data_IF_098144614636
#
_entry.id   IF_098144614636
#
_cell.length_a   1.000
_cell.length_b   1.000
_cell.length_c   1.000
_cell.angle_alpha   90.00
_cell.angle_beta   90.00
_cell.angle_gamma   90.00
#
_symmetry.space_group_name_H-M   'P 1'
#
loop_
_entity.id
_entity.type
_entity.pdbx_description
1 polymer ?
#
# COMPACT_ATOMS: atom_id res chain seq x y z
N UNK A 1 -1.46 -2.36 -13.73
CA UNK A 1 -0.28 -2.23 -13.79
C UNK A 1 0.04 -3.04 -11.79
N UNK A 2 0.91 -3.77 -12.40
CA UNK A 2 0.93 -4.61 -10.55
C UNK A 2 2.26 -4.08 -10.06
N UNK A 3 2.36 -4.30 -8.75
CA UNK A 3 3.30 -4.21 -7.99
C UNK A 3 3.57 -5.44 -7.01
N UNK A 4 4.87 -5.99 -7.21
CA UNK A 4 5.30 -6.86 -5.99
C UNK A 4 6.23 -7.53 -6.84
N UNK A 5 6.38 -9.19 -6.73
CA UNK A 5 7.01 -9.93 -7.33
C UNK A 5 6.63 -11.49 -7.49
N UNK A 6 6.98 -12.08 -8.53
CA UNK A 6 6.48 -13.47 -8.81
C UNK A 6 7.99 -14.17 -9.47
N UNK A 7 8.32 -15.80 -8.93
CA UNK A 7 9.00 -16.40 -9.69
C UNK A 7 10.30 -16.30 -10.03
N UNK A 8 10.78 -15.00 -8.88
CA UNK A 8 12.46 -13.91 -8.37
C UNK A 8 12.65 -12.58 -9.41
N UNK A 9 11.32 -12.67 -10.31
CA UNK A 9 11.30 -11.05 -10.74
C UNK A 9 9.78 -10.29 -10.01
N UNK A 10 10.69 -9.01 -10.08
CA UNK A 10 9.81 -7.84 -9.47
C UNK A 10 9.12 -7.09 -10.58
N UNK A 11 7.90 -6.71 -10.52
CA UNK A 11 6.77 -6.05 -11.12
C UNK A 11 6.72 -4.68 -10.54
N UNK A 12 7.22 -3.49 -10.84
CA UNK A 12 7.96 -2.20 -10.31
C UNK A 12 6.46 -1.14 -11.21
N UNK A 13 5.89 -0.84 -10.51
CA UNK A 13 5.27 0.44 -11.64
C UNK A 13 5.34 1.53 -12.05
N UNK A 14 5.27 1.98 -13.29
CA UNK A 14 5.52 3.27 -14.06
C UNK A 14 6.04 4.43 -13.02
N UNK A 15 4.98 4.78 -12.11
CA UNK A 15 4.95 5.72 -10.73
C UNK A 15 6.33 5.55 -9.91
N UNK A 16 6.51 4.47 -9.43
CA UNK A 16 7.59 4.17 -8.43
C UNK A 16 9.42 3.94 -9.02
N UNK A 17 9.09 3.96 -11.09
CA UNK A 17 10.01 4.23 -11.84
C UNK A 17 11.19 4.98 -11.70
N UNK A 18 12.43 4.99 -10.52
CA UNK A 18 13.46 5.58 -10.63
C UNK A 18 13.58 6.06 -8.80
N UNK A 19 12.82 5.70 -8.53
CA UNK A 19 12.87 5.48 -6.86
C UNK A 19 14.18 4.75 -6.36
N UNK A 20 14.83 4.86 -5.73
CA UNK A 20 16.32 3.85 -4.83
C UNK A 20 15.59 3.14 -4.18
N UNK A 21 16.35 1.91 -4.41
CA UNK A 21 16.26 0.36 -3.82
C UNK A 21 15.47 0.58 -2.55
N UNK A 22 16.07 1.18 -1.54
CA UNK A 22 15.62 1.29 -0.22
C UNK A 22 14.09 2.00 -0.14
N UNK A 23 13.96 2.86 -0.50
CA UNK A 23 12.59 3.99 -0.59
C UNK A 23 11.60 2.70 -1.58
N UNK A 24 11.69 2.31 -2.25
CA UNK A 24 10.85 1.49 -3.28
C UNK A 24 10.72 0.11 -2.50
N UNK A 25 11.28 -0.40 -1.94
CA UNK A 25 11.40 -1.32 -0.63
C UNK A 25 10.09 -0.90 0.59
N UNK A 26 10.79 0.39 0.86
CA UNK A 26 9.62 1.38 1.91
C UNK A 26 8.53 1.19 1.35
N UNK A 27 8.24 1.87 0.05
CA UNK A 27 7.17 2.20 -0.49
C UNK A 27 6.05 0.88 -0.74
N UNK A 28 6.72 -0.06 -1.27
CA UNK A 28 6.13 -1.33 -1.35
C UNK A 28 5.59 -2.14 -0.16
N UNK A 29 6.54 -1.89 1.37
CA UNK A 29 6.00 -2.60 2.41
C UNK A 29 5.14 -1.64 3.12
N UNK A 30 5.29 -0.35 3.32
CA UNK A 30 4.07 0.25 3.47
C UNK A 30 2.57 0.01 3.20
N UNK A 31 2.59 0.24 1.72
CA UNK A 31 1.39 -0.50 1.52
C UNK A 31 0.66 -1.90 1.55
N UNK A 32 1.82 -2.58 1.09
CA UNK A 32 1.50 -3.90 1.48
C UNK A 32 1.19 -4.00 3.13
N UNK A 33 1.51 -3.65 4.33
CA UNK A 33 1.43 -3.38 5.49
C UNK A 33 -0.10 -2.94 5.61
N UNK A 34 -0.77 -2.01 5.21
CA UNK A 34 -1.75 -1.54 5.02
C UNK A 34 -3.09 -2.50 4.19
N UNK A 35 -2.71 -3.57 3.48
CA UNK A 35 -3.61 -4.19 2.84
C UNK A 35 -3.73 -5.60 3.09
N UNK A 36 -2.81 -5.83 4.06
CA UNK A 36 -2.83 -7.44 5.25
C UNK A 36 -3.13 -7.18 6.57
N UNK A 37 -3.80 -8.63 6.96
CA UNK A 37 -4.27 -8.83 8.27
C UNK A 37 -3.32 -8.57 9.23
N UNK A 38 -2.98 -7.74 10.36
CA UNK A 38 -2.07 -7.61 11.29
C UNK A 38 -1.30 -8.92 11.48
N UNK A 39 -1.28 -9.93 11.39
CA UNK A 39 -0.88 -11.05 11.59
C UNK A 39 0.53 -11.82 10.31
N UNK A 40 0.04 -10.67 9.03
CA UNK A 40 0.71 -11.03 7.79
C UNK A 40 2.05 -9.78 8.13
N UNK A 41 1.69 -8.51 8.56
CA UNK A 41 2.39 -7.21 8.52
C UNK A 41 4.09 -7.65 8.38
N UNK A 42 4.86 -6.68 8.35
CA UNK A 42 6.15 -6.99 8.16
C UNK A 42 6.99 -5.75 8.78
N UNK A 43 7.85 -5.81 10.25
CA UNK A 43 8.01 -4.82 10.40
C UNK A 43 9.10 -3.95 9.31
N UNK A 44 8.91 -3.00 9.75
CA UNK A 44 10.08 -1.91 8.27
C UNK A 44 11.30 -2.10 8.35
N UNK A 45 12.10 -2.55 9.21
CA UNK A 45 13.39 -2.68 9.26
C UNK A 45 14.30 -3.67 8.07
N UNK A 46 13.26 -4.87 7.87
CA UNK A 46 13.58 -5.37 6.77
C UNK A 46 13.67 -4.73 5.76
N UNK A 47 12.65 -4.12 5.15
CA UNK A 47 12.81 -3.74 3.78
C UNK A 47 14.32 -2.36 3.81
N UNK A 48 14.43 -1.75 4.40
CA UNK A 48 16.14 -0.88 4.90
C UNK A 48 16.96 -1.58 4.71
N UNK A 49 17.14 -3.33 4.90
CA UNK A 49 18.24 -4.31 4.26
C UNK A 49 17.71 -5.14 3.03
N UNK A 50 17.19 -5.23 3.07
CA UNK A 50 16.25 -5.85 1.78
C UNK A 50 17.01 -5.67 0.35
N UNK A 51 17.74 -6.31 -0.13
CA UNK A 51 18.07 -6.10 -1.90
C UNK A 51 17.10 -5.95 -2.93
N UNK A 52 16.14 -6.50 -2.85
CA UNK A 52 14.54 -6.41 -3.42
C UNK A 52 13.45 -6.87 -2.27
N UNK A 53 12.65 -6.77 -3.11
CA UNK A 53 10.80 -7.13 -2.56
C UNK A 53 10.73 -8.77 -1.80
N UNK A 54 10.85 -9.28 -2.01
CA UNK A 54 11.47 -11.08 -2.20
C UNK A 54 11.89 -11.31 -0.73
N UNK A 55 13.32 -10.63 -1.10
CA UNK A 55 14.04 -10.22 -0.24
C UNK A 55 13.77 -9.80 1.47
N UNK A 56 12.45 -8.75 1.56
CA UNK A 56 12.06 -8.69 2.62
C UNK A 56 11.25 -9.89 3.08
N UNK A 57 10.83 -10.47 2.71
CA UNK A 57 10.13 -12.02 2.85
C UNK A 57 11.19 -12.82 3.54
N UNK A 58 11.86 -13.02 2.69
CA UNK A 58 13.23 -14.09 3.58
C UNK A 58 13.60 -13.32 4.44
N UNK A 59 14.40 -12.10 4.61
CA UNK A 59 14.81 -12.07 5.99
C UNK A 59 13.83 -11.96 6.99
N UNK A 60 12.51 -11.65 7.23
CA UNK A 60 11.69 -11.70 7.98
C UNK A 60 11.61 -13.32 8.15
N UNK A 61 11.55 -13.97 7.27
CA UNK A 61 11.32 -15.76 7.61
C UNK A 61 12.42 -16.05 8.22
N UNK A 62 13.66 -15.39 8.26
CA UNK A 62 15.29 -15.95 8.49
C UNK A 62 14.81 -15.85 10.34
N UNK A 63 14.71 -14.57 10.44
CA UNK A 63 14.16 -13.78 11.80
C UNK A 63 13.16 -15.43 12.42
N UNK A 64 12.32 -15.33 11.85
CA UNK A 64 10.78 -16.18 12.37
C UNK A 64 11.81 -17.48 12.59
N UNK A 65 12.74 -17.86 12.00
CA UNK A 65 12.10 -19.76 11.80
C UNK A 65 13.98 -19.86 12.74
N UNK A 66 15.13 -19.29 12.40
CA UNK A 66 16.22 -18.80 12.57
C UNK A 66 16.95 -20.05 11.55
N UNK A 67 16.60 -20.12 10.17
CA UNK A 67 17.00 -21.07 9.48
C UNK A 67 17.50 -20.20 8.25
N UNK A 68 18.79 -20.73 7.83
CA UNK A 68 19.56 -19.97 6.61
C UNK A 68 18.59 -20.53 4.93
N UNK A 69 18.08 -20.16 4.14
CA UNK A 69 16.83 -20.32 3.17
C UNK A 69 18.39 -20.30 2.28
N UNK A 70 19.46 -20.05 2.10
CA UNK A 70 20.29 -20.78 0.82
C UNK A 70 20.39 -22.26 0.40
N UNK A 71 20.59 -23.13 1.57
CA UNK A 71 20.17 -24.40 1.66
C UNK A 71 18.72 -24.97 1.17
N UNK A 72 17.90 -24.34 1.63
CA UNK A 72 17.01 -25.25 1.35
C UNK A 72 15.98 -25.16 0.33
N UNK A 73 16.16 -24.28 -0.69
CA UNK A 73 16.08 -23.63 -2.53
C UNK A 73 16.51 -25.31 -2.99
N UNK A 74 16.91 -26.28 -2.26
CA UNK A 74 16.90 -27.99 -3.08
C UNK A 74 15.87 -28.73 -2.85
N UNK A 75 14.63 -27.86 -1.76
CA UNK A 75 13.47 -28.89 -1.20
C UNK A 75 12.26 -28.12 -1.44
N UNK A 76 12.19 -27.23 -3.18
CA UNK A 76 11.01 -26.89 -3.65
C UNK A 76 9.86 -28.02 -3.77
N UNK A 77 9.35 -28.98 -2.80
CA UNK A 77 7.64 -29.70 -3.04
C UNK A 77 6.81 -29.56 -1.84
N UNK A 78 5.73 -28.27 -1.85
CA UNK A 78 4.99 -28.30 -1.19
C UNK A 78 5.55 -27.58 0.56
N UNK A 79 4.86 -26.54 0.94
CA UNK A 79 5.33 -25.46 1.97
C UNK A 79 5.00 -26.64 3.12
N UNK A 80 4.31 -27.25 2.94
CA UNK A 80 3.90 -28.61 3.89
C UNK A 80 4.58 -29.31 4.10
N UNK A 81 5.94 -29.67 3.28
CA UNK A 81 6.60 -30.36 3.91
C UNK A 81 7.73 -29.88 4.63
N UNK A 82 8.05 -28.42 4.05
CA UNK A 82 9.36 -27.67 5.02
C UNK A 82 8.21 -27.60 6.37
N UNK A 83 6.84 -26.95 6.73
CA UNK A 83 6.24 -26.46 7.85
C UNK A 83 6.26 -28.10 8.68
N UNK A 84 6.09 -29.24 8.27
CA UNK A 84 6.26 -30.40 8.80
C UNK A 84 7.50 -30.76 9.70
N UNK A 85 8.50 -30.84 8.63
CA UNK A 85 9.89 -31.18 9.94
C UNK A 85 10.32 -29.40 10.09
N UNK A 86 9.22 -28.54 10.31
CA UNK A 86 9.69 -27.60 11.41
C UNK A 86 9.07 -27.58 12.87
N UNK A 87 7.74 -28.21 12.51
CA UNK A 87 6.74 -28.93 13.43
C UNK A 87 7.90 -29.66 14.68
N UNK A 88 8.23 -30.74 13.64
CA UNK A 88 9.46 -31.84 14.66
C UNK A 88 10.57 -30.37 15.46
N UNK A 89 11.19 -29.59 14.90
CA UNK A 89 12.38 -28.86 15.50
C UNK A 89 11.70 -27.78 16.70
N UNK A 90 10.62 -27.20 16.39
CA UNK A 90 9.71 -26.43 16.83
C UNK A 90 9.47 -27.18 18.30
N UNK A 91 9.04 -28.44 18.39
CA UNK A 91 8.83 -28.60 20.16
C UNK A 91 10.24 -29.08 20.96
N UNK A 92 11.65 -29.22 20.27
CA UNK A 92 12.86 -29.03 21.02
C UNK A 92 13.28 -27.82 21.23
N UNK A 93 12.89 -26.53 20.86
CA UNK A 93 14.11 -25.46 20.89
C UNK A 93 13.70 -24.20 21.47
N UNK A 94 12.43 -23.56 20.64
CA UNK A 94 11.81 -22.31 21.08
C UNK A 94 10.48 -21.91 22.40
N UNK A 95 10.32 -21.67 23.68
CA UNK A 95 9.42 -20.78 24.15
C UNK A 95 9.40 -19.41 23.90
N UNK A 96 9.17 -18.99 22.18
CA UNK A 96 9.15 -17.85 22.29
C UNK A 96 7.55 -17.67 21.14
N UNK A 97 7.02 -16.80 21.51
CA UNK A 97 5.87 -15.94 21.64
C UNK A 97 4.53 -16.80 20.01
N UNK A 98 3.88 -17.41 20.23
CA UNK A 98 3.29 -18.29 19.60
C UNK A 98 2.54 -17.55 18.37
N UNK A 99 3.60 -17.69 17.45
CA UNK A 99 3.10 -17.74 16.44
C UNK A 99 2.23 -18.47 15.83
N UNK A 100 1.35 -18.04 15.00
CA UNK A 100 0.36 -18.92 14.27
C UNK A 100 0.78 -19.46 13.02
N UNK A 101 0.85 -21.14 13.18
CA UNK A 101 1.33 -21.91 12.43
C UNK A 101 0.40 -21.48 11.22
N UNK A 102 -0.53 -20.98 10.74
CA UNK A 102 -1.32 -20.73 9.75
C UNK A 102 -0.44 -19.18 9.20
N UNK A 103 0.12 -17.93 9.78
CA UNK A 103 0.74 -16.96 9.42
C UNK A 103 1.76 -17.79 8.91
N UNK A 104 2.99 -18.09 9.45
CA UNK A 104 4.08 -18.87 8.65
C UNK A 104 3.93 -19.25 7.63
N UNK A 105 2.66 -20.40 7.20
CA UNK A 105 2.13 -20.92 6.15
C UNK A 105 2.26 -19.93 5.16
N UNK A 106 1.47 -18.96 5.11
CA UNK A 106 0.76 -17.94 4.64
C UNK A 106 2.07 -17.09 3.96
N UNK A 107 3.03 -16.53 5.10
CA UNK A 107 4.36 -15.84 4.74
C UNK A 107 5.57 -16.94 3.90
N UNK A 108 5.33 -18.49 3.88
CA UNK A 108 6.40 -19.16 3.33
C UNK A 108 5.91 -19.19 2.11
N UNK A 109 4.51 -19.04 2.02
CA UNK A 109 3.75 -19.04 0.13
C UNK A 109 3.59 -18.11 -0.25
N UNK A 110 4.26 -16.85 0.40
CA UNK A 110 4.47 -15.80 -0.73
C UNK A 110 5.64 -15.46 -0.66
N UNK A 111 6.73 -15.79 -0.46
CA UNK A 111 7.98 -15.92 0.21
C UNK A 111 8.50 -17.20 -1.55
N UNK A 112 7.72 -18.17 -1.47
CA UNK A 112 8.35 -19.19 -2.70
C UNK A 112 7.39 -19.02 -3.93
N UNK A 113 6.20 -18.21 -3.91
CA UNK A 113 5.08 -18.13 -5.29
C UNK A 113 5.38 -17.16 -5.68
N UNK A 114 5.83 -15.87 -5.15
CA UNK A 114 5.23 -14.60 -4.64
C UNK A 114 4.10 -14.10 -4.75
N UNK A 115 3.90 -12.43 -4.33
CA UNK A 115 2.82 -11.67 -4.34
C UNK A 115 2.69 -10.47 -5.05
N UNK A 116 1.78 -10.52 -5.97
CA UNK A 116 1.44 -9.11 -6.60
C UNK A 116 0.29 -8.52 -6.50
N UNK A 117 -0.06 -7.02 -6.62
CA UNK A 117 -1.20 -6.24 -6.48
C UNK A 117 -1.56 -5.49 -7.33
N UNK A 118 -2.58 -5.36 -8.11
CA UNK A 118 -2.69 -3.93 -8.26
C UNK A 118 -2.50 -2.79 -7.93
N UNK A 119 -1.69 -2.37 -8.60
CA UNK A 119 -1.12 -0.82 -8.16
C UNK A 119 -2.15 0.25 -7.42
N UNK A 120 -2.62 0.11 -8.16
CA UNK A 120 -4.27 1.33 -7.60
C UNK A 120 -4.84 0.54 -6.41
N UNK A 121 -5.57 -0.55 -6.45
CA UNK A 121 -5.91 -1.34 -4.74
C UNK A 121 -4.78 -0.89 -4.08
N UNK A 122 -4.01 -1.38 -3.91
CA UNK A 122 -2.51 -1.36 -3.09
C UNK A 122 -2.41 0.09 -2.22
N UNK A 123 -2.60 1.37 -3.23
CA UNK A 123 -2.05 2.56 -2.92
C UNK A 123 -3.52 2.90 -2.68
N UNK A 124 -4.96 2.80 -2.70
CA UNK A 124 -6.15 3.45 -2.93
C UNK A 124 -6.20 2.64 -0.69
N UNK A 125 -5.89 1.25 -0.85
CA UNK A 125 -6.27 0.78 0.46
C UNK A 125 -4.93 0.77 1.57
N UNK A 126 -3.88 1.64 1.19
CA UNK A 126 -3.11 2.47 2.25
C UNK A 126 -3.18 3.73 2.28
N UNK A 127 -4.50 4.58 1.45
CA UNK A 127 -4.61 6.11 1.93
C UNK A 127 -5.60 5.88 2.61
N UNK A 128 -6.68 4.75 2.74
CA UNK A 128 -7.94 4.64 3.57
C UNK A 128 -7.38 4.18 5.01
N UNK A 129 -6.79 3.16 5.22
CA UNK A 129 -5.71 2.97 6.14
C UNK A 129 -5.41 3.44 7.11
N UNK A 130 -5.03 5.02 5.92
CA UNK A 130 -3.64 5.83 6.98
C UNK A 130 -5.07 6.64 7.16
N UNK A 131 -6.17 7.10 6.37
CA UNK A 131 -7.50 7.98 6.87
C UNK A 131 -8.12 7.36 8.45
N UNK A 132 -8.52 6.14 7.71
CA UNK A 132 -9.30 5.43 9.20
C UNK A 132 -8.12 5.90 10.24
N UNK A 133 -7.18 5.23 10.31
CA UNK A 133 -6.08 5.58 11.75
C UNK A 133 -6.12 7.23 12.13
N UNK A 134 -6.22 8.00 11.05
CA UNK A 134 -6.10 9.54 11.88
C UNK A 134 -7.76 9.82 11.66
N UNK A 135 -8.64 9.21 12.15
CA UNK A 135 -10.06 9.68 12.12
C UNK A 135 -10.83 8.66 12.96
N UNK A 136 -10.46 7.92 13.56
CA UNK A 136 -11.07 6.56 14.38
C UNK A 136 -12.71 6.99 14.86
N UNK A 137 -13.02 8.48 15.49
CA UNK A 137 -14.27 8.63 15.12
C UNK A 137 -15.32 8.58 14.56
N UNK A 138 -14.88 8.96 13.07
CA UNK A 138 -15.20 9.33 11.77
C UNK A 138 -15.99 8.58 11.09
N UNK A 139 -17.76 8.65 10.69
CA UNK A 139 -17.77 7.65 9.49
C UNK A 139 -17.42 7.54 8.48
N UNK A 140 -16.75 6.24 7.76
CA UNK A 140 -16.19 6.52 6.58
C UNK A 140 -16.85 5.37 5.92
N UNK A 141 -16.56 6.12 4.43
CA UNK A 141 -17.27 5.16 3.70
C UNK A 141 -16.69 4.75 2.28
N UNK A 142 -16.32 3.86 2.32
CA UNK A 142 -15.22 3.07 0.96
C UNK A 142 -15.56 2.41 -0.05
N UNK A 143 -15.93 2.62 -1.07
CA UNK A 143 -16.08 1.84 -2.18
C UNK A 143 -15.09 1.99 -3.67
N UNK A 144 -14.38 1.02 -4.47
CA UNK A 144 -13.34 1.17 -5.12
C UNK A 144 -12.32 2.03 -4.94
N UNK A 145 -12.10 3.39 -5.55
CA UNK A 145 -11.20 4.51 -5.48
C UNK A 145 -11.59 5.90 -4.73
N UNK A 146 -13.12 5.82 -4.47
CA UNK A 146 -13.70 6.61 -3.50
C UNK A 146 -13.85 6.40 -2.45
N UNK A 147 -13.72 7.57 -1.59
CA UNK A 147 -13.46 7.53 -0.46
C UNK A 147 -14.41 8.69 0.94
N UNK A 148 -15.18 8.66 1.11
CA UNK A 148 -15.41 9.72 1.94
C UNK A 148 -15.86 9.84 3.52
N UNK A 149 -15.73 10.52 3.90
CA UNK A 149 -15.80 11.26 5.57
C UNK A 149 -16.94 11.95 5.72
N UNK A 150 -17.66 11.57 6.93
CA UNK A 150 -18.64 12.32 7.49
C UNK A 150 -19.69 12.41 6.77
N UNK A 151 -19.86 11.98 5.16
CA UNK A 151 -20.49 12.73 4.10
C UNK A 151 -20.44 14.35 3.59
N UNK A 152 -19.35 14.91 4.22
CA UNK A 152 -18.84 16.15 3.67
C UNK A 152 -18.06 15.85 3.10
N UNK A 153 -16.61 15.12 3.14
CA UNK A 153 -14.97 15.32 2.90
C UNK A 153 -15.37 13.97 1.36
N UNK A 154 -15.02 14.27 0.82
CA UNK A 154 -14.80 13.37 -0.99
C UNK A 154 -13.52 12.92 -1.32
N UNK A 155 -12.89 12.00 -1.45
CA UNK A 155 -11.39 11.40 -2.14
C UNK A 155 -11.88 10.60 -3.19
N UNK A 156 -10.72 11.06 -4.38
CA UNK A 156 -10.95 10.46 -5.09
C UNK A 156 -9.41 9.91 -5.29
N UNK A 157 -8.92 8.19 -5.54
CA UNK A 157 -7.41 8.14 -5.07
C UNK A 157 -6.81 7.38 -6.41
N UNK A 158 -5.93 8.35 -6.90
CA UNK A 158 -5.43 7.64 -8.18
C UNK A 158 -3.45 6.81 -8.28
N UNK A 159 -3.84 6.00 -8.38
CA UNK A 159 -2.35 5.50 -8.61
C UNK A 159 -1.50 5.72 -9.80
N UNK A 160 -1.64 7.09 -10.24
CA UNK A 160 -0.87 7.60 -11.50
C UNK A 160 0.09 9.18 -10.93
N UNK A 161 1.14 9.06 -12.07
CA UNK A 161 1.27 10.92 -12.02
C UNK A 161 0.59 11.39 -12.57
N UNK A 162 0.14 12.37 -12.32
CA UNK A 162 -0.27 13.76 -13.03
C UNK A 162 0.67 14.43 -13.81
N UNK A 163 -0.21 14.98 -14.80
CA UNK A 163 0.96 16.30 -15.59
C UNK A 163 0.62 17.29 -15.14
N UNK A 164 0.36 18.09 -14.30
CA UNK A 164 0.29 19.53 -14.06
C UNK A 164 -0.16 20.82 -15.08
N UNK A 165 0.98 20.02 -16.19
CA UNK A 165 0.68 20.98 -17.46
C UNK A 165 -0.85 20.74 -18.18
N UNK A 166 -1.61 19.79 -17.79
CA UNK A 166 -2.69 19.64 -18.62
C UNK A 166 -3.78 19.23 -17.82
N UNK A 167 -3.48 19.69 -16.99
CA UNK A 167 -4.84 19.80 -15.87
C UNK A 167 -6.35 20.44 -16.76
N UNK A 168 -6.56 20.90 -17.51
CA UNK A 168 -7.15 21.32 -18.39
C UNK A 168 -8.68 20.24 -18.90
N UNK A 169 -7.39 19.80 -19.24
CA UNK A 169 -7.98 18.37 -20.00
C UNK A 169 -8.26 17.03 -19.37
N UNK A 170 -8.33 16.74 -17.59
CA UNK A 170 -7.94 15.59 -17.16
C UNK A 170 -8.83 14.98 -16.57
N UNK A 171 -9.28 14.09 -17.34
CA UNK A 171 -10.64 13.05 -16.69
C UNK A 171 -11.20 12.90 -15.36
N UNK A 172 -10.21 13.09 -14.15
CA UNK A 172 -10.49 12.94 -12.88
C UNK A 172 -11.04 14.35 -12.33
N UNK A 173 -10.67 15.23 -13.07
CA UNK A 173 -11.28 16.46 -12.61
C UNK A 173 -12.56 16.66 -13.32
N UNK A 174 -12.97 16.10 -14.59
CA UNK A 174 -13.93 15.46 -14.81
C UNK A 174 -15.17 14.87 -13.95
N UNK A 175 -14.72 14.01 -13.63
CA UNK A 175 -15.31 12.57 -12.57
C UNK A 175 -15.61 14.04 -11.79
N UNK A 176 -14.44 14.13 -10.88
CA UNK A 176 -14.55 14.87 -9.64
C UNK A 176 -15.73 16.01 -9.67
N UNK A 177 -15.78 16.69 -11.06
CA UNK A 177 -16.76 17.71 -10.97
C UNK A 177 -18.27 17.36 -11.11
N UNK A 178 -18.14 16.00 -11.85
CA UNK A 178 -19.79 15.41 -12.09
C UNK A 178 -20.05 14.85 -10.75
N UNK A 179 -18.82 14.30 -9.85
CA UNK A 179 -19.83 13.89 -8.44
C UNK A 179 -19.73 15.01 -7.48
N UNK A 180 -19.26 16.26 -7.54
CA UNK A 180 -19.71 17.42 -7.13
C UNK A 180 -21.04 17.94 -7.54
N UNK A 181 -21.39 17.92 -8.61
CA UNK A 181 -23.00 18.21 -9.18
C UNK A 181 -24.40 17.22 -8.63
N UNK A 182 -23.76 16.24 -8.43
CA UNK A 182 -24.50 15.32 -7.58
C UNK A 182 -24.80 15.29 -6.30
N UNK A 183 -24.10 15.96 -5.56
CA UNK A 183 -23.73 15.77 -4.14
C UNK A 183 -23.48 16.82 -3.34
N UNK A 184 -23.92 17.14 -2.26
CA UNK A 184 -22.87 18.61 -1.44
C UNK A 184 -21.93 18.09 -0.31
N UNK A 185 -20.43 17.76 -0.96
CA UNK A 185 -19.47 18.03 -0.64
C UNK A 185 -18.98 19.05 -0.03
N UNK A 186 -18.45 19.17 0.77
CA UNK A 186 -17.68 20.65 1.70
C UNK A 186 -16.25 20.93 0.83
N UNK A 187 -15.83 19.45 0.62
CA UNK A 187 -14.30 19.64 0.53
C UNK A 187 -14.12 18.18 -0.19
N UNK A 188 -13.66 18.13 -1.54
CA UNK A 188 -13.16 17.56 -2.57
C UNK A 188 -12.20 17.19 -2.51
N UNK A 189 -10.97 16.14 -2.72
CA UNK A 189 -9.99 15.86 -3.28
C UNK A 189 -9.53 14.63 -3.66
N UNK A 190 -8.58 15.15 -4.83
CA UNK A 190 -8.33 14.04 -5.97
C UNK A 190 -6.99 13.63 -4.92
N UNK A 191 -6.59 12.54 -5.23
CA UNK A 191 -5.14 12.35 -4.29
C UNK A 191 -4.12 11.48 -5.39
N UNK A 192 -3.34 12.04 -5.60
CA UNK A 192 -2.41 11.01 -6.54
C UNK A 192 -0.88 10.73 -5.31
N UNK A 193 -0.04 9.46 -5.93
CA UNK A 193 1.48 9.88 -4.97
C UNK A 193 2.52 11.11 -5.51
N UNK A 194 2.49 11.35 -4.15
CA UNK A 194 3.87 12.46 -3.96
C UNK A 194 4.77 12.08 -5.34
N UNK A 195 5.26 12.71 -6.14
CA UNK A 195 6.53 13.10 -6.91
C UNK A 195 7.40 14.02 -7.18
N UNK A 196 8.09 14.55 -8.02
CA UNK A 196 9.27 15.73 -7.88
C UNK A 196 8.30 16.35 -8.70
N UNK A 197 7.48 16.23 -9.59
CA UNK A 197 6.60 17.28 -10.14
C UNK A 197 5.41 17.93 -9.36
N UNK A 198 5.23 16.70 -8.48
CA UNK A 198 3.82 16.94 -7.82
C UNK A 198 3.73 16.64 -6.49
N UNK A 199 4.44 17.86 -5.80
CA UNK A 199 4.94 18.07 -4.19
C UNK A 199 4.05 19.32 -3.46
N UNK A 200 3.05 19.70 -3.91
CA UNK A 200 2.06 20.78 -3.35
C UNK A 200 0.84 20.62 -3.64
N UNK A 201 0.01 21.04 -3.00
CA UNK A 201 -1.65 21.04 -3.26
C UNK A 201 -2.10 21.99 -4.55
N UNK A 202 -2.49 21.56 -5.36
CA UNK A 202 -2.96 22.67 -6.58
C UNK A 202 -4.50 22.79 -6.08
N UNK A 203 -5.06 23.85 -6.15
CA UNK A 203 -6.58 23.51 -5.95
C UNK A 203 -7.34 23.94 -7.32
N UNK A 204 -8.43 23.66 -7.56
CA UNK A 204 -9.07 23.93 -9.05
C UNK A 204 -10.48 24.90 -8.69
N UNK A 205 -10.09 25.85 -9.07
CA UNK A 205 -11.03 27.13 -9.45
C UNK A 205 -12.16 26.60 -10.53
N UNK A 206 -13.57 25.95 -10.16
CA UNK A 206 -14.01 26.23 -11.36
C UNK A 206 -15.60 26.64 -10.85
N UNK A 207 -16.40 27.27 -12.11
CA UNK A 207 -17.39 27.75 -11.86
C UNK A 207 -18.62 26.75 -10.98
N UNK A 208 -18.46 25.87 -11.02
CA UNK A 208 -19.40 24.31 -10.58
C UNK A 208 -18.97 24.31 -8.93
N UNK A 209 -17.81 24.29 -8.90
CA UNK A 209 -17.14 24.28 -6.92
C UNK A 209 -17.23 25.72 -6.47
N UNK A 210 -17.25 26.69 -7.08
CA UNK A 210 -17.90 28.06 -6.63
C UNK A 210 -19.44 27.81 -6.49
N UNK A 211 -20.35 27.35 -7.19
CA UNK A 211 -21.98 27.33 -6.66
C UNK A 211 -22.28 26.18 -5.86
N UNK A 212 -21.24 25.18 -5.73
CA UNK A 212 -22.29 24.00 -4.90
C UNK A 212 -21.14 24.80 -3.44
N UNK A 213 -20.30 25.65 -3.34
CA UNK A 213 -19.86 25.80 -2.52
C UNK A 213 -18.85 25.15 -1.77
N UNK A 214 -18.25 24.04 -3.07
CA UNK A 214 -17.00 22.59 -2.87
C UNK A 214 -15.80 23.29 -2.71
N UNK A 215 -15.09 23.02 -2.02
CA UNK A 215 -13.76 22.90 -2.34
C UNK A 215 -13.13 22.19 -3.37
N UNK A 216 -12.51 21.76 -4.12
CA UNK A 216 -11.63 21.01 -4.85
C UNK A 216 -10.43 21.41 -4.75
N UNK A 217 -9.00 20.65 -4.18
CA UNK A 217 -8.16 20.21 -4.21
C UNK A 217 -7.37 18.75 -4.85
N UNK A 218 -6.48 18.42 -5.86
CA UNK A 218 -5.35 17.83 -6.35
C UNK A 218 -4.62 17.66 -4.81
N UNK A 219 -4.13 16.44 -4.57
CA UNK A 219 -3.07 16.25 -3.16
C UNK A 219 -1.58 15.63 -3.37
N UNK A 220 -1.27 15.98 -3.24
CA UNK A 220 0.03 14.85 -3.65
C UNK A 220 0.42 14.34 -2.11
N UNK A 221 0.01 12.90 -1.98
CA UNK A 221 -0.40 11.82 -0.61
C UNK A 221 1.31 11.22 -0.66
N UNK A 222 2.27 11.35 0.30
CA UNK A 222 3.63 10.76 0.56
C UNK A 222 3.10 9.30 1.46
N UNK A 223 3.87 8.36 0.91
CA UNK A 223 4.51 6.74 1.23
C UNK A 223 5.17 6.69 2.26
N UNK A 224 4.63 6.84 3.48
CA UNK A 224 5.30 6.58 4.52
C UNK A 224 4.85 6.12 5.76
N UNK A 225 5.45 5.79 6.96
CA UNK A 225 4.66 5.29 7.75
C UNK A 225 4.26 6.73 9.18
N UNK A 226 4.71 7.91 8.30
CA UNK A 226 4.39 9.37 8.77
C UNK A 226 3.01 9.05 9.46
N UNK A 227 2.18 9.37 10.15
CA UNK A 227 0.50 9.74 10.70
C UNK A 227 1.47 11.27 10.78
N UNK A 228 0.86 11.93 9.47
CA UNK A 228 0.50 13.42 9.54
C UNK A 228 -0.74 14.26 9.79
N UNK A 229 -1.01 14.19 10.56
CA UNK A 229 -2.37 14.67 11.06
C UNK A 229 -2.99 15.85 10.24
N UNK A 230 -3.13 16.09 9.17
CA UNK A 230 -3.55 17.48 8.13
C UNK A 230 -4.94 17.69 7.50
N UNK A 231 -6.21 16.10 7.92
CA UNK A 231 -7.32 16.49 7.76
C UNK A 231 -8.16 16.85 8.60
#
# INVERSE_FOLDING_TARGET
MFFGFSNGKELIPKIYQGSARKELNLIFLYQYNANVEDDLKIPFHYAKKAENLQDIFKLFLKDLLCVDFNKARKICIQSNVYIENFDIKKNKIFKTNSMNFMQLKKNLKIYFYGICFKTQDLFVGYVYDKISKQNPDKSLFFKDNFIIIEQKIALLVYSKKIDINKLENCSEIEEALNLIRKNSFLVFYIIYPKNDNFNHFIEIKHFLCDLSKTMLKLVPYSISNKLIRRI
#
